data_IF_694060180545
#
_entry.id   IF_694060180545
#
_cell.length_a   1.000
_cell.length_b   1.000
_cell.length_c   1.000
_cell.angle_alpha   90.00
_cell.angle_beta   90.00
_cell.angle_gamma   90.00
#
_symmetry.space_group_name_H-M   'P 1'
#
loop_
_entity.id
_entity.type
_entity.pdbx_description
1 polymer ?
#
# COMPACT_ATOMS: atom_id res chain seq x y z
N UNK A 1 -19.96 -57.98 -23.15
CA UNK A 1 -20.61 -56.80 -23.28
C UNK A 1 -20.43 -56.12 -21.42
N UNK A 2 -20.21 -55.07 -21.16
CA UNK A 2 -18.94 -54.58 -20.38
C UNK A 2 -19.62 -54.24 -18.87
N UNK A 3 -18.44 -53.73 -17.98
CA UNK A 3 -18.12 -52.32 -17.94
C UNK A 3 -16.45 -51.76 -17.15
N UNK A 4 -15.62 -51.12 -17.91
CA UNK A 4 -14.73 -50.79 -17.46
C UNK A 4 -15.44 -49.31 -16.89
N UNK A 5 -14.40 -49.28 -16.26
CA UNK A 5 -14.55 -48.21 -14.70
C UNK A 5 -13.59 -46.94 -14.81
N UNK A 6 -13.75 -45.91 -15.43
CA UNK A 6 -12.74 -44.94 -15.50
C UNK A 6 -12.55 -44.27 -14.39
N UNK A 7 -11.74 -44.47 -13.32
CA UNK A 7 -11.29 -43.93 -12.36
C UNK A 7 -10.51 -42.79 -12.62
N UNK A 8 -11.09 -41.33 -12.67
CA UNK A 8 -11.09 -40.18 -12.91
C UNK A 8 -10.22 -39.14 -11.68
N UNK A 9 -8.66 -39.24 -11.77
CA UNK A 9 -8.09 -38.82 -10.76
C UNK A 9 -7.99 -36.88 -11.13
N UNK A 10 -8.73 -36.34 -10.25
CA UNK A 10 -8.51 -35.11 -10.39
C UNK A 10 -7.52 -34.32 -9.70
N UNK A 11 -6.24 -34.23 -10.55
CA UNK A 11 -5.17 -33.37 -10.37
C UNK A 11 -5.42 -31.86 -9.69
N UNK A 12 -5.56 -31.64 -8.58
CA UNK A 12 -5.80 -30.72 -7.79
C UNK A 12 -4.79 -29.30 -8.20
N UNK A 13 -4.19 -28.58 -9.16
CA UNK A 13 -3.64 -27.37 -9.06
C UNK A 13 -3.67 -26.35 -7.89
N UNK A 14 -2.81 -26.84 -6.85
CA UNK A 14 -2.70 -25.26 -6.40
C UNK A 14 -1.53 -24.29 -6.71
N UNK A 15 -1.93 -23.53 -7.27
CA UNK A 15 -1.37 -22.15 -7.10
C UNK A 15 -0.85 -21.40 -5.92
N UNK A 16 0.25 -22.01 -5.97
CA UNK A 16 1.30 -21.05 -5.13
C UNK A 16 1.71 -19.87 -5.83
N UNK A 17 1.46 -18.81 -5.48
CA UNK A 17 1.44 -17.40 -5.86
C UNK A 17 2.95 -17.49 -5.83
N UNK A 18 3.79 -16.98 -6.90
CA UNK A 18 5.25 -16.70 -6.77
C UNK A 18 4.92 -15.56 -6.03
N UNK A 19 5.90 -15.50 -4.51
CA UNK A 19 6.24 -14.22 -3.98
C UNK A 19 7.23 -13.63 -5.31
N UNK A 20 6.26 -12.67 -6.26
CA UNK A 20 7.79 -11.82 -6.54
C UNK A 20 8.77 -11.07 -6.09
N UNK A 21 10.04 -10.83 -6.17
CA UNK A 21 10.59 -10.03 -6.11
C UNK A 21 10.82 -8.79 -6.19
N UNK A 22 9.65 -7.86 -6.14
CA UNK A 22 9.04 -6.71 -6.05
C UNK A 22 10.52 -6.02 -5.13
N UNK A 23 10.98 -4.85 -5.98
CA UNK A 23 11.94 -4.19 -5.66
C UNK A 23 10.78 -2.87 -4.70
N UNK A 24 11.30 -3.02 -3.30
CA UNK A 24 10.91 -1.87 -2.43
C UNK A 24 11.19 -0.80 -1.83
N UNK A 25 10.97 0.27 -1.63
CA UNK A 25 11.67 1.45 -0.93
C UNK A 25 11.42 0.86 0.56
N UNK A 26 12.64 1.11 1.24
CA UNK A 26 12.63 1.35 2.34
C UNK A 26 12.45 2.55 2.87
N UNK A 27 11.45 2.84 4.25
CA UNK A 27 11.23 4.35 4.63
C UNK A 27 11.27 4.57 5.86
N UNK A 28 11.57 5.20 6.73
CA UNK A 28 11.61 5.44 8.07
C UNK A 28 10.20 4.39 8.60
N UNK A 29 10.61 4.57 10.10
CA UNK A 29 9.89 3.79 10.75
C UNK A 29 9.54 1.93 10.28
N UNK A 30 10.72 1.52 9.28
CA UNK A 30 10.58 0.19 8.56
C UNK A 30 9.85 0.02 7.78
N UNK A 31 8.45 0.39 7.42
CA UNK A 31 8.04 0.36 6.72
C UNK A 31 9.01 -0.03 4.91
N UNK A 32 7.86 -0.41 4.25
CA UNK A 32 8.54 -0.86 2.74
C UNK A 32 7.56 -0.35 1.72
N UNK A 33 7.73 0.41 0.65
CA UNK A 33 7.12 0.71 -0.29
C UNK A 33 6.92 0.14 -1.98
N UNK A 34 5.68 -0.39 -2.06
CA UNK A 34 5.56 -1.13 -3.31
C UNK A 34 4.81 -0.42 -4.72
N UNK A 35 5.59 -0.67 -5.84
CA UNK A 35 4.47 -0.39 -6.82
C UNK A 35 3.76 -1.63 -6.87
N UNK A 36 2.15 -1.25 -6.93
CA UNK A 36 1.20 -2.10 -6.99
C UNK A 36 0.74 -2.01 -8.85
N UNK A 37 0.67 -1.03 -9.11
CA UNK A 37 0.17 -0.56 -10.75
C UNK A 37 0.67 1.14 -10.83
N UNK A 38 -0.04 1.08 -12.35
CA UNK A 38 0.82 2.61 -12.61
C UNK A 38 0.29 3.86 -11.91
N UNK A 39 -0.91 3.58 -10.79
CA UNK A 39 -1.55 4.33 -10.14
C UNK A 39 -1.24 3.93 -8.93
N UNK A 40 -1.37 3.15 -8.53
CA UNK A 40 -1.23 2.72 -7.11
C UNK A 40 0.09 2.18 -6.43
N UNK A 41 0.59 2.78 -5.27
CA UNK A 41 1.57 1.69 -4.68
C UNK A 41 1.27 1.56 -3.27
N UNK A 42 1.73 0.61 -2.50
CA UNK A 42 1.05 0.18 -0.82
C UNK A 42 2.38 0.54 -0.30
N UNK A 43 1.87 0.77 0.99
CA UNK A 43 3.09 1.08 2.10
C UNK A 43 2.77 -0.02 2.91
N UNK A 44 3.46 -0.88 3.21
CA UNK A 44 3.66 -2.21 3.98
C UNK A 44 4.42 -2.10 5.68
N UNK A 45 3.90 -2.42 6.31
CA UNK A 45 4.64 -1.97 7.73
C UNK A 45 4.13 -2.44 8.94
N UNK A 46 4.43 -2.09 10.39
CA UNK A 46 4.01 -2.49 11.22
C UNK A 46 2.86 -1.51 11.77
N UNK A 47 1.39 -1.66 11.79
CA UNK A 47 0.32 -0.74 12.59
C UNK A 47 0.78 -0.27 13.63
N UNK A 48 1.54 -0.82 14.49
CA UNK A 48 1.54 -0.76 16.08
C UNK A 48 2.91 0.80 16.22
N UNK A 49 2.96 1.19 15.13
CA UNK A 49 3.91 2.06 14.75
C UNK A 49 2.82 3.95 14.77
N UNK A 50 1.33 3.40 14.32
CA UNK A 50 0.30 4.40 14.29
C UNK A 50 0.57 5.38 13.13
N UNK A 51 -0.66 5.98 12.74
CA UNK A 51 -0.81 6.65 11.38
C UNK A 51 0.19 7.28 10.54
N UNK A 52 1.36 7.80 11.43
CA UNK A 52 2.65 8.92 10.64
C UNK A 52 3.62 7.16 9.71
N UNK A 53 3.62 6.35 9.94
CA UNK A 53 4.26 5.56 9.50
C UNK A 53 3.73 5.43 7.71
N UNK A 54 2.05 5.49 8.22
CA UNK A 54 1.59 5.41 6.05
C UNK A 54 1.88 6.29 5.65
N UNK A 55 1.73 7.55 6.06
CA UNK A 55 1.83 9.17 5.51
C UNK A 55 3.56 9.40 5.35
N UNK A 56 4.29 9.16 5.76
CA UNK A 56 6.09 9.24 5.61
C UNK A 56 6.04 8.03 4.94
N UNK A 57 5.92 6.66 4.94
CA UNK A 57 6.20 6.12 3.38
C UNK A 57 5.65 6.47 2.49
N UNK A 58 4.61 7.04 2.35
CA UNK A 58 3.68 7.65 1.07
C UNK A 58 3.96 8.75 0.62
N UNK A 59 4.51 10.00 1.07
CA UNK A 59 5.33 10.95 1.02
C UNK A 59 6.86 10.56 0.39
N UNK A 60 7.19 9.55 1.26
CA UNK A 60 8.57 9.47 0.44
C UNK A 60 8.77 8.73 -0.89
N UNK A 61 7.62 7.88 -0.41
CA UNK A 61 8.02 7.23 -2.29
C UNK A 61 7.40 8.19 -3.27
N UNK A 62 6.55 8.70 -3.22
CA UNK A 62 6.06 10.16 -4.19
C UNK A 62 6.76 11.34 -4.09
N UNK A 63 8.10 11.20 -3.47
CA UNK A 63 8.47 12.29 -4.33
C UNK A 63 10.06 11.19 -4.70
N UNK A 64 10.88 10.42 -3.74
CA UNK A 64 11.92 9.57 -4.52
C UNK A 64 11.46 9.36 -5.31
N UNK A 65 10.64 8.06 -5.65
CA UNK A 65 10.58 7.27 -6.97
C UNK A 65 9.57 7.83 -7.55
N UNK A 66 8.58 8.69 -7.49
CA UNK A 66 7.74 9.29 -8.27
C UNK A 66 7.79 10.62 -9.15
N UNK A 67 8.49 11.22 -8.10
CA UNK A 67 9.22 12.65 -8.51
C UNK A 67 8.28 13.75 -8.44
N UNK A 68 7.12 13.70 -7.75
CA UNK A 68 6.00 14.51 -7.49
C UNK A 68 6.71 15.30 -6.59
N UNK A 69 5.79 16.64 -6.86
CA UNK A 69 6.45 18.01 -6.30
C UNK A 69 6.16 17.92 -4.82
N UNK A 70 6.37 18.95 -3.72
CA UNK A 70 5.94 18.83 -2.38
C UNK A 70 4.45 19.49 -2.25
N UNK A 71 3.68 20.09 -3.12
CA UNK A 71 2.43 20.37 -2.75
C UNK A 71 2.01 19.47 -3.34
N UNK A 72 1.84 18.35 -3.90
CA UNK A 72 1.43 17.15 -5.13
C UNK A 72 0.58 16.39 -3.97
N UNK A 73 -0.82 16.37 -4.38
CA UNK A 73 -1.35 16.00 -3.68
C UNK A 73 -1.38 14.19 -3.31
N UNK A 74 -1.15 13.45 -2.63
CA UNK A 74 -1.19 12.02 -2.06
C UNK A 74 -2.44 11.38 -1.21
N UNK A 75 -3.57 10.36 -2.27
CA UNK A 75 -4.90 10.05 -1.70
C UNK A 75 -4.67 8.43 -1.42
N UNK A 76 -5.13 8.31 -0.24
CA UNK A 76 -5.46 6.83 0.28
C UNK A 76 -6.49 6.09 -1.05
N UNK A 77 -5.97 5.41 -1.37
CA UNK A 77 -6.64 4.97 -2.01
C UNK A 77 -7.55 3.04 -1.83
N UNK A 78 -6.68 2.73 -0.37
CA UNK A 78 -7.32 1.77 0.17
C UNK A 78 -6.89 1.63 1.56
N UNK A 79 -7.64 1.96 2.75
CA UNK A 79 -7.60 1.66 4.03
C UNK A 79 -6.56 0.49 4.78
N UNK A 80 -6.53 0.35 5.59
CA UNK A 80 -5.50 -0.53 6.32
C UNK A 80 -6.30 -2.08 6.04
N UNK A 81 -5.10 -2.65 5.36
CA UNK A 81 -5.82 -4.20 5.22
C UNK A 81 -4.79 -5.19 4.73
N UNK A 82 -4.84 -5.81 4.70
CA UNK A 82 -3.77 -7.28 3.69
C UNK A 82 -3.22 -6.38 2.48
N UNK A 83 -1.94 -6.76 2.55
CA UNK A 83 -1.26 -6.12 1.27
C UNK A 83 -1.11 -6.95 0.18
N UNK A 84 -1.49 -6.23 -0.47
CA UNK A 84 -1.26 -7.13 -2.35
C UNK A 84 -0.18 -7.58 -2.38
N UNK A 85 1.17 -6.85 -2.02
CA UNK A 85 2.55 -7.11 -2.47
C UNK A 85 3.04 -8.32 -2.16
N UNK A 86 2.94 -8.44 -0.62
CA UNK A 86 3.86 -9.22 0.37
C UNK A 86 2.64 -9.89 0.88
N UNK A 87 1.46 -9.98 0.98
CA UNK A 87 0.23 -10.78 1.97
C UNK A 87 0.36 -10.50 3.42
N UNK A 88 1.41 -9.31 3.85
CA UNK A 88 1.57 -8.71 5.61
C UNK A 88 0.00 -8.62 5.64
N UNK A 89 -0.24 -8.59 6.67
CA UNK A 89 -2.17 -8.04 7.49
C UNK A 89 -2.02 -6.72 7.33
N UNK A 90 -0.93 -6.09 7.47
CA UNK A 90 -0.74 -4.29 7.61
C UNK A 90 -0.24 -3.94 6.73
N UNK A 91 -1.31 -2.74 5.77
CA UNK A 91 -0.91 -2.35 4.72
C UNK A 91 -1.74 -1.21 4.22
N UNK A 92 -1.44 -0.41 3.70
CA UNK A 92 -2.41 1.24 3.62
C UNK A 92 -1.59 1.31 2.01
N UNK A 93 -3.10 1.79 0.70
CA UNK A 93 -2.66 2.21 -0.52
C UNK A 93 -3.02 3.26 -0.59
N UNK A 94 -1.93 4.19 -1.66
CA UNK A 94 -1.97 5.37 -1.82
C UNK A 94 -1.88 5.47 -3.58
N UNK A 95 -2.68 6.77 -3.71
CA UNK A 95 -2.49 7.05 -5.68
C UNK A 95 -2.05 8.50 -5.38
N UNK A 96 -1.42 9.15 -6.48
CA UNK A 96 -1.09 10.38 -6.93
C UNK A 96 -2.46 10.81 -8.15
N UNK A 97 -3.32 9.72 -8.27
CA UNK A 97 -4.68 10.08 -9.25
C UNK A 97 -5.60 9.74 -8.91
N UNK A 98 -6.46 9.90 -8.07
CA UNK A 98 -7.48 9.48 -7.76
C UNK A 98 -8.71 9.37 -8.64
N UNK A 99 -8.44 10.25 -9.43
CA UNK A 99 -9.66 10.44 -10.68
C UNK A 99 -9.86 9.19 -11.62
N UNK A 100 -8.44 8.15 -11.65
CA UNK A 100 -8.48 7.02 -12.48
C UNK A 100 -8.88 6.43 -11.73
N UNK A 101 -9.27 6.48 -10.10
CA UNK A 101 -9.78 5.40 -9.19
C UNK A 101 -11.15 5.64 -9.48
N UNK A 102 -11.62 6.40 -9.74
CA UNK A 102 -13.15 6.92 -9.21
C UNK A 102 -13.10 7.72 -7.62
N UNK A 103 -12.06 8.03 -7.35
CA UNK A 103 -12.36 8.19 -6.10
C UNK A 103 -11.99 9.98 -5.81
N UNK A 104 -13.05 9.95 -4.88
CA UNK A 104 -13.49 11.23 -4.70
C UNK A 104 -12.36 11.92 -3.12
N UNK A 105 -11.55 12.83 -3.81
CA UNK A 105 -10.85 13.39 -2.34
C UNK A 105 -11.49 13.86 -1.64
N UNK A 106 -10.62 13.70 -0.29
CA UNK A 106 -11.42 14.49 1.07
C UNK A 106 -11.01 16.09 0.81
N UNK A 107 -11.80 17.32 1.58
CA UNK A 107 -10.91 18.26 1.56
C UNK A 107 -10.48 18.53 2.77
N UNK A 108 -10.77 16.93 3.73
CA UNK A 108 -10.29 17.39 5.07
C UNK A 108 -9.98 15.98 5.30
N UNK A 109 -8.36 15.77 5.68
CA UNK A 109 -8.15 14.37 6.62
C UNK A 109 -8.23 13.96 7.55
N UNK A 110 -8.71 12.78 8.01
CA UNK A 110 -9.11 12.24 9.71
C UNK A 110 -7.04 11.92 10.21
N UNK A 111 -7.19 12.73 11.18
CA UNK A 111 -5.70 12.73 11.61
C UNK A 111 -5.76 11.36 12.34
N UNK A 112 -6.41 10.61 12.80
CA UNK A 112 -6.55 9.62 13.50
C UNK A 112 -7.36 8.49 12.88
N UNK A 113 -7.31 8.50 11.40
CA UNK A 113 -8.25 7.64 10.67
C UNK A 113 -7.10 7.17 9.58
N UNK A 114 -7.45 6.09 8.37
CA UNK A 114 -7.03 5.77 7.20
C UNK A 114 -8.58 5.58 6.24
N UNK A 115 -9.08 6.29 5.94
CA UNK A 115 -10.08 6.56 5.17
C UNK A 115 -9.24 6.57 3.24
N UNK A 116 -10.23 6.20 3.01
CA UNK A 116 -10.01 6.03 1.17
C UNK A 116 -10.65 8.12 0.97
N UNK A 117 -9.74 8.29 -0.04
CA UNK A 117 -9.83 9.71 -0.28
C UNK A 117 -9.59 10.98 0.87
N UNK A 118 -8.53 10.47 2.21
CA UNK A 118 -7.65 10.93 2.91
C UNK A 118 -6.59 11.89 1.86
N UNK A 119 -6.70 12.63 2.33
CA UNK A 119 -5.32 13.26 0.95
C UNK A 119 -4.60 14.43 1.76
N UNK A 120 -3.39 14.30 1.83
CA UNK A 120 -2.32 15.23 2.11
C UNK A 120 -1.63 15.50 1.02
N UNK A 121 -0.85 16.85 1.25
CA UNK A 121 0.10 16.97 0.32
C UNK A 121 1.56 15.89 0.42
N UNK A 122 2.38 15.81 -0.49
CA UNK A 122 3.93 14.94 -0.30
C UNK A 122 4.33 16.04 1.15
N UNK A 123 4.51 17.54 0.94
CA UNK A 123 5.17 18.16 1.83
C UNK A 123 4.17 18.02 3.50
N UNK A 124 3.61 17.71 3.77
CA UNK A 124 2.42 17.18 4.96
C UNK A 124 2.40 15.58 5.13
N UNK A 125 2.70 14.90 4.50
CA UNK A 125 2.75 13.15 4.57
C UNK A 125 4.44 13.45 5.31
N UNK A 126 5.47 13.85 4.49
CA UNK A 126 6.44 14.37 4.80
C UNK A 126 7.26 14.74 6.47
N UNK A 127 6.30 15.46 6.77
CA UNK A 127 6.42 15.82 8.07
C UNK A 127 5.60 14.74 9.58
N UNK A 128 5.60 13.75 8.85
CA UNK A 128 5.14 12.29 9.33
C UNK A 128 6.31 11.41 9.87
N UNK A 129 7.32 11.27 9.20
CA UNK A 129 8.87 10.85 9.02
C UNK A 129 9.57 11.22 10.26
N UNK A 130 9.74 12.32 11.03
CA UNK A 130 10.66 12.63 12.29
C UNK A 130 9.87 11.96 13.11
N UNK A 131 8.63 12.15 13.34
CA UNK A 131 7.83 10.92 14.69
C UNK A 131 8.60 9.33 14.56
N UNK A 132 8.95 8.92 13.22
CA UNK A 132 9.41 7.60 13.32
C UNK A 132 10.72 7.01 13.66
N UNK A 133 11.25 7.69 14.41
CA UNK A 133 12.36 7.46 15.02
C UNK A 133 13.05 7.83 16.60
N UNK A 134 11.53 8.24 17.32
CA UNK A 134 11.58 7.44 18.92
C UNK A 134 11.39 6.42 18.80
N UNK A 135 12.26 5.34 19.45
CA UNK A 135 12.29 4.47 20.68
C UNK A 135 10.63 4.97 21.48
N UNK A 136 10.07 3.71 21.36
CA UNK A 136 8.56 3.36 22.13
C UNK A 136 9.49 2.67 22.80
#
# INVERSE_FOLDING_TARGET
MPKLRLLITALALTVAGAAQAQNFLATPGQARVYKINDNVFEVVGNSGRGYDLWWCGAATYARRVLGAGWTTPVTISRTLGHSQATGRRSSVQFTLNPAALGIDTLQSYSPNALVVGDTKTVQDGNSSCPRLHFPR
#
